data_IF_777618590309
#
_entry.id   IF_777618590309
#
_cell.length_a   1.000
_cell.length_b   1.000
_cell.length_c   1.000
_cell.angle_alpha   90.00
_cell.angle_beta   90.00
_cell.angle_gamma   90.00
#
_symmetry.space_group_name_H-M   'P 1'
#
loop_
_entity.id
_entity.type
_entity.pdbx_description
1 polymer ?
#
# COMPACT_ATOMS: atom_id res chain seq x y z
N UNK A 1 -17.91 -9.88 -6.55
CA UNK A 1 -17.28 -10.08 -5.12
C UNK A 1 -15.89 -9.80 -6.15
N UNK A 2 -15.47 -8.69 -5.39
CA UNK A 2 -14.20 -8.42 -6.31
C UNK A 2 -12.45 -8.45 -4.81
N UNK A 3 -11.47 -8.64 -5.85
CA UNK A 3 -10.33 -8.47 -4.90
C UNK A 3 -9.68 -6.89 -4.77
N UNK A 4 -9.80 -6.20 -3.89
CA UNK A 4 -8.82 -5.43 -3.98
C UNK A 4 -8.05 -5.15 -3.46
N UNK A 5 -6.80 -4.44 -3.83
CA UNK A 5 -5.72 -4.22 -2.73
C UNK A 5 -5.38 -2.53 -3.03
N UNK A 6 -5.23 -2.26 -1.44
CA UNK A 6 -4.75 -0.59 -1.46
C UNK A 6 -3.25 -0.76 -1.16
N UNK A 7 -2.52 -0.30 -1.76
CA UNK A 7 -1.09 0.03 -1.72
C UNK A 7 -0.48 1.74 -0.91
N UNK A 8 -0.56 1.56 0.52
CA UNK A 8 -0.11 2.79 0.55
C UNK A 8 0.01 3.08 2.29
N UNK A 9 0.03 4.15 3.03
CA UNK A 9 0.23 3.74 4.56
C UNK A 9 -0.49 3.28 5.19
N UNK A 10 -0.41 2.57 6.60
CA UNK A 10 -1.39 1.64 7.14
C UNK A 10 -1.21 1.11 8.42
N UNK A 11 -1.74 1.27 9.49
CA UNK A 11 -1.24 0.72 10.71
C UNK A 11 -0.17 -0.53 10.41
N UNK A 12 1.02 -0.40 11.30
CA UNK A 12 1.58 0.78 12.68
C UNK A 12 1.82 2.04 12.19
N UNK A 13 1.79 2.37 10.62
CA UNK A 13 1.85 3.86 10.44
C UNK A 13 0.77 4.75 10.78
N UNK A 14 0.95 5.99 11.01
CA UNK A 14 0.25 6.80 11.62
C UNK A 14 0.16 8.13 10.44
N UNK A 15 -0.97 8.69 10.51
CA UNK A 15 -1.13 9.56 9.56
C UNK A 15 -2.48 9.86 8.91
N UNK A 16 -2.91 10.81 8.20
CA UNK A 16 -3.93 10.88 7.71
C UNK A 16 -4.33 9.95 6.63
N UNK A 17 -3.13 9.79 5.37
CA UNK A 17 -2.86 8.84 4.90
C UNK A 17 -3.10 7.03 4.89
N UNK A 18 -2.65 7.07 6.37
CA UNK A 18 -2.72 5.88 6.77
C UNK A 18 -4.44 5.31 7.26
N UNK A 19 -4.97 6.86 7.85
CA UNK A 19 -6.73 7.01 8.36
C UNK A 19 -7.87 6.56 6.95
N UNK A 20 -7.21 7.51 6.04
CA UNK A 20 -8.22 7.14 4.95
C UNK A 20 -7.79 6.05 3.96
N UNK A 21 -6.62 5.19 3.98
CA UNK A 21 -6.92 3.66 3.61
C UNK A 21 -7.24 3.29 3.96
N UNK A 22 -7.20 3.09 5.48
CA UNK A 22 -8.16 2.12 6.46
C UNK A 22 -9.19 2.06 6.39
N UNK A 23 -10.18 3.57 6.33
CA UNK A 23 -11.66 3.55 5.77
C UNK A 23 -11.96 3.25 4.16
N UNK A 24 -11.30 3.52 3.26
CA UNK A 24 -11.66 2.98 2.07
C UNK A 24 -11.51 1.87 2.35
N UNK A 25 -10.74 0.86 2.27
CA UNK A 25 -10.46 -0.60 2.77
C UNK A 25 -11.67 -1.18 3.49
N UNK A 26 -12.13 -0.81 4.78
CA UNK A 26 -13.85 -0.96 5.46
C UNK A 26 -14.62 -0.37 4.79
N UNK A 27 -14.63 0.31 3.61
CA UNK A 27 -15.94 0.61 2.91
C UNK A 27 -16.04 -0.40 2.13
N UNK A 28 -14.96 -1.13 0.74
CA UNK A 28 -14.91 -2.33 0.12
C UNK A 28 -15.21 -3.40 0.88
N UNK A 29 -14.92 -3.61 2.05
CA UNK A 29 -15.68 -4.85 2.83
C UNK A 29 -17.06 -5.07 2.76
N UNK A 30 -17.62 -3.35 3.40
CA UNK A 30 -18.77 -3.04 3.70
C UNK A 30 -19.89 -3.23 2.24
N UNK A 31 -19.31 -3.07 1.22
CA UNK A 31 -19.78 -3.37 0.12
C UNK A 31 -19.48 -4.89 -0.23
N UNK A 32 -19.28 -5.63 0.73
CA UNK A 32 -18.55 -7.25 0.55
C UNK A 32 -17.82 -7.80 -0.35
N UNK A 33 -16.70 -7.01 -1.27
CA UNK A 33 -15.38 -7.12 -1.82
C UNK A 33 -14.42 -7.38 -0.68
N UNK A 34 -13.30 -8.17 -1.32
CA UNK A 34 -12.21 -8.58 -0.52
C UNK A 34 -11.18 -7.44 -0.69
N UNK A 35 -10.57 -6.82 0.51
CA UNK A 35 -9.86 -6.02 0.81
C UNK A 35 -8.93 -5.93 1.51
N UNK A 36 -7.49 -5.71 0.72
CA UNK A 36 -6.31 -5.75 2.04
C UNK A 36 -5.59 -4.06 1.18
N UNK A 37 -4.57 -4.17 2.42
CA UNK A 37 -3.76 -3.04 2.17
C UNK A 37 -1.94 -3.43 2.17
N UNK A 38 -1.09 -3.33 1.18
CA UNK A 38 -0.04 -3.86 1.12
C UNK A 38 0.76 -1.85 1.84
N UNK A 39 1.16 -2.30 2.65
CA UNK A 39 2.05 -1.06 3.85
C UNK A 39 3.53 -0.92 3.67
N UNK A 40 3.84 -0.20 4.24
CA UNK A 40 5.46 0.15 3.88
C UNK A 40 6.12 -0.21 5.46
N UNK A 41 7.21 -1.59 5.76
CA UNK A 41 8.32 -1.75 6.47
C UNK A 41 9.04 -0.67 6.75
N UNK A 42 8.95 0.30 5.97
CA UNK A 42 10.21 1.35 5.97
C UNK A 42 9.48 2.73 4.56
N UNK A 43 8.63 3.64 5.16
CA UNK A 43 8.50 4.56 4.25
C UNK A 43 9.51 5.41 3.79
N UNK A 44 10.22 6.07 5.14
CA UNK A 44 11.82 6.88 4.87
C UNK A 44 12.94 6.48 5.10
N UNK A 45 13.90 6.51 5.08
CA UNK A 45 15.56 6.55 5.78
C UNK A 45 15.28 7.67 6.84
N UNK A 46 15.92 7.04 8.33
CA UNK A 46 15.77 7.44 9.27
C UNK A 46 16.18 9.24 9.42
N UNK A 47 17.25 9.51 8.36
CA UNK A 47 18.16 10.63 8.31
C UNK A 47 17.09 11.93 7.29
N UNK A 48 16.06 11.05 6.92
CA UNK A 48 15.40 12.28 6.15
C UNK A 48 13.83 12.66 6.86
N UNK A 49 13.90 11.96 8.26
CA UNK A 49 12.52 12.16 9.35
C UNK A 49 13.35 11.78 10.47
N UNK A 50 14.54 12.56 11.38
CA UNK A 50 14.71 12.00 12.24
C UNK A 50 13.74 13.11 13.60
N UNK A 51 13.05 12.47 14.49
CA UNK A 51 12.50 12.71 15.75
C UNK A 51 11.00 12.83 15.64
N UNK A 52 10.55 11.76 14.74
CA UNK A 52 8.96 11.69 15.13
C UNK A 52 8.63 10.32 14.97
N UNK A 53 8.25 9.95 16.12
CA UNK A 53 7.51 8.55 16.18
C UNK A 53 6.51 8.43 14.38
N UNK A 54 6.99 7.50 14.19
CA UNK A 54 6.11 7.46 12.79
C UNK A 54 4.78 6.15 12.96
N UNK A 55 5.07 5.59 14.31
CA UNK A 55 4.29 4.70 14.58
C UNK A 55 2.87 5.01 15.65
N UNK A 56 1.47 4.36 15.34
CA UNK A 56 0.66 4.57 16.77
C UNK A 56 1.00 3.33 17.44
N UNK A 57 0.70 3.15 18.66
CA UNK A 57 -0.03 2.09 19.71
C UNK A 57 -1.05 2.06 19.78
N UNK A 58 -1.92 2.37 18.85
CA UNK A 58 -3.64 2.32 18.42
C UNK A 58 -3.37 0.86 17.93
N UNK A 59 -4.61 -0.22 18.38
CA UNK A 59 -4.73 -1.63 17.88
C UNK A 59 -5.01 -1.37 16.38
N UNK A 60 -4.11 -2.60 16.19
CA UNK A 60 -4.31 -2.33 14.31
C UNK A 60 -6.22 -3.12 14.40
N UNK A 61 -7.32 -1.94 13.18
CA UNK A 61 -8.38 -2.69 12.79
C UNK A 61 -8.31 -4.11 12.44
N UNK A 62 -9.48 -4.70 13.51
CA UNK A 62 -9.18 -5.97 13.69
C UNK A 62 -9.74 -7.11 12.06
N UNK A 63 -10.71 -6.12 11.50
CA UNK A 63 -10.69 -6.67 10.35
C UNK A 63 -10.19 -6.43 8.88
N UNK A 64 -9.15 -5.82 9.42
CA UNK A 64 -8.29 -5.43 7.78
C UNK A 64 -7.02 -5.89 7.88
N UNK A 65 -7.36 -6.84 6.65
CA UNK A 65 -5.65 -7.81 6.18
C UNK A 65 -4.81 -6.33 5.96
N UNK A 66 -3.70 -6.23 6.92
CA UNK A 66 -2.79 -5.25 6.08
C UNK A 66 -1.18 -6.18 5.38
N UNK A 67 -0.94 -5.83 5.15
CA UNK A 67 0.72 -6.35 4.60
C UNK A 67 1.91 -5.47 4.48
N UNK A 68 2.34 -5.57 5.84
CA UNK A 68 3.63 -4.78 6.15
C UNK A 68 4.99 -5.35 5.32
N UNK A 69 5.13 -4.67 4.37
CA UNK A 69 5.94 -5.34 3.60
C UNK A 69 7.18 -4.53 2.23
N UNK A 70 6.42 -3.39 2.20
CA UNK A 70 7.47 -2.57 1.08
C UNK A 70 7.95 -1.82 1.85
N UNK A 71 9.31 -1.84 1.11
CA UNK A 71 10.67 -0.74 1.92
C UNK A 71 10.83 -0.25 0.60
N UNK A 72 10.57 1.39 0.78
CA UNK A 72 10.89 2.55 0.30
C UNK A 72 11.93 2.18 -0.75
N UNK A 73 13.32 2.04 -0.43
CA UNK A 73 14.61 2.14 -0.59
C UNK A 73 15.01 1.24 -1.36
N UNK A 74 14.56 0.16 -1.23
CA UNK A 74 15.19 -1.51 -1.44
C UNK A 74 14.70 -1.82 -2.94
N UNK A 75 15.24 -1.90 -4.14
CA UNK A 75 14.53 -2.44 -5.42
C UNK A 75 14.35 -4.13 -5.63
N UNK A 76 15.37 -4.81 -4.61
CA UNK A 76 14.65 -6.26 -4.65
C UNK A 76 13.47 -6.57 -4.07
N UNK A 77 13.13 -5.64 -3.10
CA UNK A 77 12.24 -5.36 -2.66
C UNK A 77 11.12 -5.39 -3.19
N UNK A 78 11.04 -4.52 -3.99
CA UNK A 78 10.06 -4.05 -5.30
C UNK A 78 9.76 -4.87 -6.09
N UNK A 79 10.32 -5.29 -6.39
CA UNK A 79 10.56 -6.41 -7.34
C UNK A 79 9.82 -7.53 -6.58
N UNK A 80 10.14 -8.53 -5.76
CA UNK A 80 9.52 -9.14 -4.80
C UNK A 80 7.86 -8.89 -4.64
N UNK A 81 7.72 -7.63 -3.89
CA UNK A 81 6.17 -7.49 -3.86
C UNK A 81 5.44 -6.90 -4.93
N UNK A 82 5.96 -6.93 -6.05
CA UNK A 82 5.25 -6.67 -7.37
C UNK A 82 5.23 -8.29 -7.82
N UNK A 83 6.27 -9.08 -7.97
CA UNK A 83 5.89 -10.69 -8.53
C UNK A 83 5.09 -10.73 -7.93
N UNK A 84 4.84 -10.95 -6.20
CA UNK A 84 4.01 -11.47 -5.58
C UNK A 84 2.20 -10.39 -5.61
N UNK A 85 2.17 -9.98 -5.71
CA UNK A 85 0.93 -9.09 -6.32
C UNK A 85 0.46 -9.04 -7.50
N UNK A 86 1.52 -9.69 -8.68
CA UNK A 86 1.30 -9.91 -10.13
C UNK A 86 0.33 -11.60 -9.48
N UNK A 87 1.22 -12.27 -9.06
CA UNK A 87 0.60 -14.06 -8.91
C UNK A 87 -0.84 -13.94 -8.33
N UNK A 88 -0.64 -12.96 -7.43
CA UNK A 88 -2.20 -12.82 -6.82
C UNK A 88 -3.31 -12.18 -7.46
N UNK A 89 -3.34 -11.62 -8.77
CA UNK A 89 -3.98 -10.81 -9.58
C UNK A 89 -5.34 -10.48 -8.85
N UNK A 90 -5.30 -9.45 -8.38
CA UNK A 90 -6.28 -8.60 -7.79
C UNK A 90 -6.71 -7.67 -9.14
N UNK A 91 -8.29 -7.79 -8.95
CA UNK A 91 -9.27 -7.39 -10.13
C UNK A 91 -8.49 -5.52 -9.80
N UNK A 92 -8.33 -4.89 -8.67
CA UNK A 92 -8.05 -3.69 -8.70
C UNK A 92 -7.05 -3.33 -7.98
N UNK A 93 -6.09 -2.46 -8.03
CA UNK A 93 -5.10 -1.92 -7.14
C UNK A 93 -5.62 -0.23 -7.60
N UNK A 94 -5.53 0.23 -6.19
CA UNK A 94 -5.79 1.69 -5.59
C UNK A 94 -4.14 1.91 -5.22
N UNK A 95 -3.62 2.88 -5.90
CA UNK A 95 -1.62 3.09 -5.47
C UNK A 95 -2.16 4.56 -4.43
N UNK A 96 -1.57 4.86 -3.37
CA UNK A 96 -1.44 6.04 -3.00
C UNK A 96 0.14 6.83 -3.55
N UNK A 97 -0.33 8.28 -3.94
CA UNK A 97 0.90 8.81 -4.37
C UNK A 97 1.46 10.13 -4.06
N UNK A 98 2.00 10.42 -2.90
CA UNK A 98 1.58 11.74 -2.64
C UNK A 98 3.58 12.23 -2.50
N UNK A 99 4.69 11.57 -2.50
CA UNK A 99 5.74 12.24 -3.11
C UNK A 99 6.44 11.57 -4.10
N UNK A 100 7.06 12.38 -4.99
CA UNK A 100 7.52 11.80 -6.08
C UNK A 100 8.84 10.71 -5.21
N UNK A 101 9.77 10.72 -4.56
CA UNK A 101 10.46 9.96 -3.74
C UNK A 101 9.65 8.58 -3.75
N UNK A 102 8.48 8.33 -3.79
CA UNK A 102 7.84 6.82 -3.61
C UNK A 102 7.80 6.38 -5.30
N UNK A 103 8.20 7.49 -6.48
CA UNK A 103 7.75 6.77 -7.99
C UNK A 103 8.78 5.50 -8.08
N UNK A 104 10.11 5.26 -8.01
CA UNK A 104 10.73 4.39 -8.32
C UNK A 104 10.03 3.07 -7.52
N UNK A 105 9.80 3.10 -6.52
CA UNK A 105 9.26 2.40 -5.66
C UNK A 105 7.81 1.25 -6.09
N UNK A 106 6.90 2.68 -6.32
CA UNK A 106 5.38 2.05 -6.25
C UNK A 106 5.72 1.61 -8.27
N UNK A 107 6.47 2.55 -8.94
CA UNK A 107 6.16 2.22 -10.25
C UNK A 107 6.98 0.75 -10.27
N UNK A 108 7.68 0.59 -10.38
CA UNK A 108 8.59 -0.76 -9.84
C UNK A 108 7.76 -2.03 -9.68
N UNK A 109 6.79 -2.03 -8.82
CA UNK A 109 5.37 -2.48 -7.96
C UNK A 109 4.70 -2.99 -8.84
N UNK A 110 4.26 -1.31 -9.33
CA UNK A 110 2.79 -1.58 -10.42
C UNK A 110 3.50 -1.58 -11.89
N UNK A 111 4.43 -2.04 -12.10
CA UNK A 111 4.90 -2.41 -13.45
C UNK A 111 5.02 -3.76 -13.79
N UNK A 112 5.18 -4.75 -12.38
CA UNK A 112 5.19 -6.31 -12.14
C UNK A 112 3.81 -6.68 -12.17
N UNK A 113 3.05 -5.81 -11.46
CA UNK A 113 1.22 -6.03 -11.46
C UNK A 113 0.72 -6.41 -12.86
N UNK A 114 0.98 -5.18 -13.75
CA UNK A 114 0.47 -5.05 -14.94
C UNK A 114 1.00 -6.05 -15.66
N UNK A 115 2.05 -6.64 -15.53
CA UNK A 115 2.15 -8.18 -16.51
C UNK A 115 1.47 -9.05 -16.50
N UNK A 116 0.64 -9.04 -15.59
CA UNK A 116 -0.46 -10.42 -15.66
C UNK A 116 -2.08 -10.02 -16.17
N UNK A 117 -1.70 -8.24 -17.07
CA UNK A 117 -2.92 -8.17 -18.00
C UNK A 117 -4.18 -8.36 -17.73
N UNK A 118 -4.16 -8.13 -16.53
CA UNK A 118 -5.73 -8.68 -15.56
C UNK A 118 -5.82 -7.49 -14.53
N UNK A 119 -5.03 -6.82 -13.38
CA UNK A 119 -5.59 -5.99 -13.10
C UNK A 119 -5.36 -4.55 -13.36
N UNK A 120 -6.84 -4.05 -13.10
CA UNK A 120 -6.64 -2.45 -12.99
C UNK A 120 -6.29 -1.57 -12.22
N UNK A 121 -5.38 -0.48 -12.14
CA UNK A 121 -4.49 0.32 -11.54
C UNK A 121 -5.27 1.69 -11.66
N UNK A 122 -5.57 2.31 -10.61
CA UNK A 122 -6.12 3.58 -10.09
C UNK A 122 -5.03 4.36 -9.68
N UNK A 123 -4.44 5.25 -9.71
CA UNK A 123 -4.25 6.23 -8.87
C UNK A 123 -4.40 7.29 -8.41
N UNK A 124 -4.61 7.30 -6.48
CA UNK A 124 -5.05 8.71 -5.98
C UNK A 124 -3.81 9.23 -6.01
N UNK A 125 -3.71 10.56 -6.45
CA UNK A 125 -2.43 11.41 -6.13
C UNK A 125 -3.00 12.67 -5.07
N UNK A 126 -2.48 12.50 -3.85
CA UNK A 126 -2.18 13.46 -2.54
C UNK A 126 -1.13 14.65 -3.12
N UNK A 127 -2.00 15.55 -2.74
CA UNK A 127 -0.92 17.14 -3.01
C UNK A 127 -0.69 17.85 -1.51
#
# INVERSE_FOLDING_TARGET
MANVVIIGPAHPLRGGLATFNQRLAEEFIAMGHHCSIYSFSLQYPKFIFPGTTQYTDEPAPKSLLIHTVINSVNPLNWMKTGKRLRKERPDLVIVRFWLPLMGPALGTILRQVRKNKHTRIVCIADN
#
